data_IF_523616380388
#
_entry.id   IF_523616380388
#
_cell.length_a   1.000
_cell.length_b   1.000
_cell.length_c   1.000
_cell.angle_alpha   90.00
_cell.angle_beta   90.00
_cell.angle_gamma   90.00
#
_symmetry.space_group_name_H-M   'P 1'
#
loop_
_entity.id
_entity.type
_entity.pdbx_description
1 polymer ?
#
# COMPACT_ATOMS: atom_id res chain seq x y z
N UNK A 1 17.11 19.30 28.97
CA UNK A 1 16.47 19.03 27.99
C UNK A 1 15.89 17.34 27.99
N UNK A 2 15.55 16.82 28.29
CA UNK A 2 15.27 15.24 28.18
C UNK A 2 14.97 14.48 27.40
N UNK A 3 15.88 14.07 26.87
CA UNK A 3 15.86 13.18 25.01
C UNK A 3 14.44 12.41 25.15
N UNK A 4 14.08 12.67 23.72
CA UNK A 4 12.40 12.47 23.51
C UNK A 4 12.60 11.06 22.80
N UNK A 5 13.16 10.12 23.35
CA UNK A 5 13.02 8.97 22.70
C UNK A 5 11.89 7.41 23.73
N UNK A 6 11.57 8.46 24.87
CA UNK A 6 10.66 7.57 25.81
C UNK A 6 9.32 7.23 25.40
N UNK A 7 8.54 8.37 24.71
CA UNK A 7 7.78 8.77 24.40
C UNK A 7 6.76 7.96 23.59
N UNK A 8 5.98 7.21 23.84
CA UNK A 8 5.09 6.69 22.98
C UNK A 8 4.27 6.98 21.66
N UNK A 9 4.22 6.79 20.50
CA UNK A 9 3.63 7.33 19.15
C UNK A 9 2.29 7.56 19.79
N UNK A 10 1.13 8.15 19.71
CA UNK A 10 -0.13 8.50 19.87
C UNK A 10 -0.82 8.70 19.04
N UNK A 11 -1.80 7.57 18.46
CA UNK A 11 -1.95 7.23 17.25
C UNK A 11 -3.92 7.58 16.97
N UNK A 12 -4.35 8.40 16.51
CA UNK A 12 -5.92 8.01 16.01
C UNK A 12 -6.03 7.09 14.62
N UNK A 13 -7.50 7.00 14.50
CA UNK A 13 -8.01 5.98 13.36
C UNK A 13 -8.99 6.13 12.80
N UNK A 14 -9.19 7.13 12.15
CA UNK A 14 -9.73 7.98 10.75
C UNK A 14 -10.62 6.64 10.11
N UNK A 15 -11.94 5.84 10.85
CA UNK A 15 -12.40 5.52 10.33
C UNK A 15 -12.46 3.17 10.67
N UNK A 16 -13.42 2.14 10.69
CA UNK A 16 -13.50 1.03 10.74
C UNK A 16 -13.23 0.11 9.59
N UNK A 17 -12.82 1.12 8.73
CA UNK A 17 -12.66 -0.56 7.85
C UNK A 17 -12.23 -1.78 8.22
N UNK A 18 -12.58 -2.66 7.37
CA UNK A 18 -12.33 -4.30 8.20
C UNK A 18 -10.88 -4.63 7.90
N UNK A 19 -10.08 -4.10 7.28
CA UNK A 19 -8.36 -3.66 6.81
C UNK A 19 -8.12 -3.37 8.24
N UNK A 20 -8.40 -2.23 9.19
CA UNK A 20 -8.17 -1.59 10.05
C UNK A 20 -8.45 -2.91 11.42
N UNK A 21 -9.84 -2.93 11.26
CA UNK A 21 -9.63 -4.26 12.51
C UNK A 21 -9.13 -5.10 12.83
N UNK A 22 -9.33 -5.98 11.47
CA UNK A 22 -8.59 -7.22 11.27
C UNK A 22 -6.70 -7.27 10.97
N UNK A 23 -6.39 -6.08 10.56
CA UNK A 23 -4.94 -6.53 10.47
C UNK A 23 -4.23 -5.14 11.03
N UNK A 24 -3.96 -3.98 11.08
CA UNK A 24 -3.37 -2.87 11.21
C UNK A 24 -3.40 -2.87 12.78
N UNK A 25 -4.98 -2.56 12.99
CA UNK A 25 -4.99 -2.06 14.57
C UNK A 25 -4.63 -3.69 15.90
N UNK A 26 -4.64 -4.62 15.51
CA UNK A 26 -3.93 -5.38 15.75
C UNK A 26 -2.18 -5.36 15.94
N UNK A 27 -1.43 -5.10 14.78
CA UNK A 27 -0.65 -5.14 13.47
C UNK A 27 0.06 -3.72 15.22
N UNK A 28 -0.67 -2.37 14.93
CA UNK A 28 -0.29 -1.55 16.49
C UNK A 28 -0.33 -1.80 17.65
N UNK A 29 -1.43 -2.71 18.29
CA UNK A 29 -1.30 -2.97 19.36
C UNK A 29 -0.13 -4.10 20.08
N UNK A 30 0.51 -4.21 18.84
CA UNK A 30 1.42 -5.42 19.12
C UNK A 30 2.84 -4.44 19.50
N UNK A 31 2.95 -3.64 19.47
CA UNK A 31 4.23 -2.10 19.27
C UNK A 31 4.00 -1.70 20.85
N UNK A 32 5.01 -2.23 21.35
CA UNK A 32 5.14 -1.04 22.64
C UNK A 32 5.66 0.21 22.59
N UNK A 33 5.96 0.98 21.41
CA UNK A 33 5.99 1.99 21.57
C UNK A 33 4.79 2.71 20.75
N UNK A 34 3.65 2.39 20.68
CA UNK A 34 2.52 2.80 19.94
C UNK A 34 1.54 3.09 21.19
N UNK A 35 0.41 4.00 21.20
CA UNK A 35 -0.92 3.93 22.04
C UNK A 35 -1.82 4.44 20.94
N UNK A 36 -3.07 3.32 20.74
CA UNK A 36 -4.25 3.91 20.12
C UNK A 36 -5.00 4.38 20.93
N UNK A 37 -5.12 5.91 20.69
CA UNK A 37 -5.40 6.97 21.78
C UNK A 37 -6.90 6.99 21.36
N UNK A 38 -7.46 6.83 19.93
CA UNK A 38 -9.43 6.96 19.31
C UNK A 38 -9.15 6.43 18.51
N UNK A 39 -10.44 5.93 18.21
CA UNK A 39 -10.92 5.58 16.97
C UNK A 39 -12.23 6.21 16.29
N UNK A 40 -12.31 6.86 15.46
CA UNK A 40 -13.03 7.72 14.98
C UNK A 40 -14.15 7.19 14.05
N UNK A 41 -15.58 6.82 13.78
CA UNK A 41 -16.52 6.72 12.86
C UNK A 41 -17.26 7.77 12.62
N UNK A 42 -18.03 7.86 11.44
CA UNK A 42 -19.53 8.38 11.31
C UNK A 42 -20.42 8.03 11.89
N UNK A 43 -20.52 6.80 12.55
CA UNK A 43 -21.37 5.53 13.10
C UNK A 43 -20.98 5.51 14.17
N UNK A 44 -21.29 6.23 15.36
CA UNK A 44 -21.21 5.28 17.02
C UNK A 44 -21.02 4.57 17.28
N UNK A 45 -22.16 3.69 16.79
CA UNK A 45 -22.06 1.92 17.41
C UNK A 45 -20.42 1.64 16.80
N UNK A 46 -20.60 1.48 15.68
CA UNK A 46 -18.77 0.96 15.32
C UNK A 46 -17.70 1.81 15.61
N UNK A 47 -17.81 3.01 15.59
CA UNK A 47 -16.63 3.67 16.99
C UNK A 47 -16.46 2.85 18.11
N UNK A 48 -17.72 2.51 19.20
CA UNK A 48 -17.85 2.08 20.46
C UNK A 48 -17.41 0.36 20.05
N UNK A 49 -17.58 -0.03 19.17
CA UNK A 49 -17.27 -2.03 18.93
C UNK A 49 -15.77 -1.31 18.92
N UNK A 50 -15.16 -1.02 18.28
CA UNK A 50 -13.55 -1.08 17.62
C UNK A 50 -12.74 -0.77 19.09
N UNK A 51 -13.11 0.72 19.44
CA UNK A 51 -12.71 1.11 20.74
C UNK A 51 -12.56 0.31 21.52
N UNK A 52 -13.87 -0.70 21.97
CA UNK A 52 -13.85 -1.47 23.40
C UNK A 52 -12.68 -2.48 23.38
N UNK A 53 -12.49 -3.12 21.69
CA UNK A 53 -11.40 -3.62 21.54
C UNK A 53 -9.48 -3.21 22.16
N UNK A 54 -9.91 -2.12 21.91
CA UNK A 54 -8.46 -1.53 22.11
C UNK A 54 -8.40 -0.36 23.32
N UNK A 55 -9.53 -0.58 24.45
CA UNK A 55 -9.41 -0.15 25.47
C UNK A 55 -9.21 1.28 24.85
N UNK A 56 -9.19 2.04 23.91
CA UNK A 56 -8.99 3.26 23.73
C UNK A 56 -10.76 4.01 23.36
N UNK A 57 -10.81 5.61 22.72
CA UNK A 57 -11.92 6.88 22.93
C UNK A 57 -12.39 6.25 21.69
N UNK A 58 -14.09 5.83 21.69
CA UNK A 58 -14.97 6.18 21.03
C UNK A 58 -15.15 7.69 20.24
N UNK A 59 -14.74 8.04 19.18
CA UNK A 59 -15.18 9.17 18.77
C UNK A 59 -16.17 9.32 17.42
N UNK A 60 -17.28 10.42 17.32
CA UNK A 60 -17.97 10.45 16.22
C UNK A 60 -17.83 11.54 15.49
N UNK A 61 -17.41 11.28 14.49
CA UNK A 61 -17.20 12.35 13.28
C UNK A 61 -15.55 12.63 13.37
N UNK A 62 -14.51 12.78 12.29
CA UNK A 62 -13.23 12.66 12.01
C UNK A 62 -12.73 13.71 12.38
N UNK A 63 -13.09 15.25 12.39
CA UNK A 63 -12.97 16.22 13.02
C UNK A 63 -12.55 16.37 14.26
N UNK A 64 -13.44 16.04 14.92
CA UNK A 64 -13.34 15.64 16.81
C UNK A 64 -12.03 14.75 16.97
N UNK A 65 -11.24 13.89 16.11
CA UNK A 65 -10.28 12.71 16.72
C UNK A 65 -9.38 13.65 16.34
N UNK A 66 -8.96 14.61 14.73
CA UNK A 66 -7.56 15.63 14.40
C UNK A 66 -7.56 16.78 15.44
N UNK A 67 -8.35 17.18 16.20
CA UNK A 67 -8.66 17.93 17.09
C UNK A 67 -7.71 17.55 18.28
N UNK A 68 -7.85 15.90 19.00
CA UNK A 68 -7.10 15.41 19.94
C UNK A 68 -5.53 15.76 19.78
N UNK A 69 -4.61 15.78 20.73
CA UNK A 69 -3.19 15.63 21.36
C UNK A 69 -3.23 13.71 20.75
N UNK A 70 -2.59 14.38 19.45
CA UNK A 70 -2.26 12.94 18.74
C UNK A 70 -0.98 13.34 18.03
N UNK A 71 -0.11 12.52 17.81
CA UNK A 71 1.10 12.37 16.94
C UNK A 71 1.10 12.07 15.70
N UNK A 72 0.24 11.01 15.12
CA UNK A 72 -0.28 10.31 13.75
C UNK A 72 -1.58 9.85 13.94
N UNK A 73 -2.24 10.03 12.64
CA UNK A 73 -3.46 9.12 12.42
C UNK A 73 -3.34 7.97 11.34
N UNK A 74 -4.35 6.86 11.22
CA UNK A 74 -4.06 5.98 10.16
C UNK A 74 -5.22 6.06 9.82
N UNK A 75 -5.62 6.34 8.14
CA UNK A 75 -6.44 6.85 7.19
C UNK A 75 -7.16 5.35 6.73
N UNK A 76 -7.87 4.36 7.18
CA UNK A 76 -8.48 3.66 6.14
C UNK A 76 -10.05 3.52 5.68
N UNK A 77 -9.88 4.75 4.69
CA UNK A 77 -11.09 4.94 4.55
C UNK A 77 -11.20 4.73 2.50
N UNK A 78 -12.47 4.22 2.31
CA UNK A 78 -12.36 4.48 0.77
C UNK A 78 -11.70 5.75 -0.13
N UNK A 79 -10.46 5.49 -1.04
CA UNK A 79 -9.62 5.94 -2.19
C UNK A 79 -10.25 7.25 -2.29
N UNK A 80 -11.83 7.74 -2.71
CA UNK A 80 -12.11 8.95 -3.16
C UNK A 80 -12.08 10.23 -1.67
N UNK A 81 -12.29 9.26 -0.55
CA UNK A 81 -12.39 10.42 0.64
C UNK A 81 -10.62 10.62 1.30
N UNK A 82 -9.53 10.16 0.91
CA UNK A 82 -8.40 10.33 1.30
C UNK A 82 -8.18 12.06 1.34
N UNK A 83 -8.04 12.46 -0.33
CA UNK A 83 -7.46 13.89 -0.34
C UNK A 83 -7.96 14.45 0.67
N UNK A 84 -9.22 15.10 1.04
CA UNK A 84 -9.79 15.48 2.07
C UNK A 84 -9.05 15.33 3.56
N UNK A 85 -8.99 14.14 3.94
CA UNK A 85 -8.91 13.79 5.36
C UNK A 85 -7.20 13.66 5.16
N UNK A 86 -6.78 13.42 4.20
CA UNK A 86 -4.94 13.26 4.41
C UNK A 86 -4.79 14.83 4.88
N UNK A 87 -5.60 15.80 3.84
CA UNK A 87 -4.92 17.53 4.15
C UNK A 87 -5.55 18.27 5.41
N UNK A 88 -6.56 17.25 5.66
CA UNK A 88 -6.80 18.08 7.09
C UNK A 88 -6.26 17.48 8.30
N UNK A 89 -5.44 15.86 8.43
CA UNK A 89 -4.57 15.48 9.26
C UNK A 89 -3.30 16.65 9.76
N UNK A 90 -3.02 16.79 7.73
CA UNK A 90 -1.70 17.53 7.52
C UNK A 90 -1.59 18.97 8.46
N UNK A 91 -2.53 19.75 7.97
CA UNK A 91 -2.79 21.03 8.52
C UNK A 91 -3.17 20.39 10.10
N UNK A 92 -3.66 20.01 10.59
CA UNK A 92 -3.76 19.66 12.24
C UNK A 92 -2.11 18.88 13.27
N UNK A 93 -1.56 19.24 11.68
CA UNK A 93 0.12 19.09 12.22
C UNK A 93 0.12 17.13 12.76
N UNK A 94 -0.45 16.31 12.07
CA UNK A 94 -0.79 15.02 12.26
C UNK A 94 0.39 14.19 11.07
N UNK A 95 1.06 13.34 11.65
CA UNK A 95 2.24 12.09 10.56
C UNK A 95 0.65 11.59 10.03
N UNK A 96 0.72 11.00 8.63
CA UNK A 96 -0.64 9.91 7.72
C UNK A 96 -0.35 9.38 7.39
N UNK A 97 -0.72 7.85 7.84
CA UNK A 97 -0.76 6.98 7.37
C UNK A 97 -2.07 6.64 6.29
N UNK A 98 -1.96 6.46 5.16
CA UNK A 98 -3.57 6.43 4.60
C UNK A 98 -3.03 4.96 3.66
N UNK A 99 -4.16 4.35 3.42
CA UNK A 99 -3.93 3.03 2.84
C UNK A 99 -3.88 3.47 1.59
N UNK A 100 -3.99 2.54 0.55
CA UNK A 100 -3.36 2.90 -0.72
C UNK A 100 -4.99 3.08 -1.65
N UNK A 101 -5.01 3.68 -3.15
CA UNK A 101 -3.48 4.40 -3.24
C UNK A 101 -3.81 5.89 -2.38
N UNK A 102 -2.71 6.53 -1.86
CA UNK A 102 -3.08 7.97 -0.99
C UNK A 102 -4.15 8.94 -1.92
N UNK A 103 -4.08 9.03 -3.30
CA UNK A 103 -5.48 9.15 -3.81
C UNK A 103 -5.27 8.91 -5.25
N UNK A 104 -6.66 8.81 -5.83
CA UNK A 104 -7.12 7.97 -7.29
C UNK A 104 -6.09 9.60 -8.67
N UNK A 105 -5.79 10.69 -8.00
CA UNK A 105 -5.49 11.86 -8.72
C UNK A 105 -3.47 11.80 -8.62
N UNK A 106 -2.69 11.77 -10.02
CA UNK A 106 -1.51 12.60 -9.20
C UNK A 106 -1.83 13.54 -8.73
N UNK A 107 -2.33 14.73 -9.28
CA UNK A 107 -1.96 16.18 -8.89
C UNK A 107 -2.23 16.24 -7.29
N UNK A 108 -3.56 15.82 -6.82
CA UNK A 108 -3.62 15.73 -5.27
C UNK A 108 -2.41 15.17 -4.66
N UNK A 109 -2.00 14.14 -4.79
CA UNK A 109 -0.93 12.98 -4.23
C UNK A 109 0.05 13.80 -4.66
N UNK A 110 0.56 14.28 -5.72
CA UNK A 110 1.51 15.00 -5.67
C UNK A 110 1.64 16.74 -4.88
N UNK A 111 0.69 17.14 -4.20
CA UNK A 111 0.01 18.05 -3.70
C UNK A 111 0.02 18.17 -1.73
N UNK A 112 -0.19 16.33 -1.98
CA UNK A 112 -0.68 16.22 -0.42
C UNK A 112 0.99 15.99 -0.05
N UNK A 113 2.26 15.34 -0.50
CA UNK A 113 3.13 14.97 -0.62
C UNK A 113 4.20 16.70 -0.48
N UNK A 114 4.02 17.16 -1.14
CA UNK A 114 4.37 18.49 -0.81
C UNK A 114 3.81 18.96 0.19
N UNK A 115 3.00 19.22 0.67
CA UNK A 115 2.26 19.51 2.16
C UNK A 115 2.85 19.50 3.47
N UNK A 116 2.69 17.84 3.04
CA UNK A 116 3.45 16.44 4.41
C UNK A 116 5.06 16.99 4.37
N UNK A 117 5.68 17.32 3.08
CA UNK A 117 7.24 17.60 3.47
C UNK A 117 7.76 19.05 4.30
N UNK A 118 6.95 20.15 3.16
CA UNK A 118 6.93 21.68 3.97
C UNK A 118 6.44 21.83 5.02
N UNK A 119 5.85 20.57 5.27
CA UNK A 119 5.37 20.79 7.08
C UNK A 119 6.78 19.82 8.18
N UNK A 120 7.33 18.86 7.89
CA UNK A 120 7.85 18.49 8.12
C UNK A 120 7.13 16.85 8.86
N UNK A 121 6.42 16.92 7.92
CA UNK A 121 5.30 15.68 8.71
C UNK A 121 5.89 14.51 7.62
N UNK A 122 5.65 12.59 8.12
CA UNK A 122 5.27 11.81 7.10
C UNK A 122 3.74 11.40 6.71
N UNK A 123 3.85 11.82 5.30
CA UNK A 123 2.63 11.19 4.54
C UNK A 123 3.20 9.63 4.38
N UNK A 124 2.65 8.68 4.74
CA UNK A 124 3.03 7.31 3.70
C UNK A 124 1.52 6.24 3.13
N UNK A 125 1.97 5.86 2.55
CA UNK A 125 1.16 5.26 1.41
C UNK A 125 1.19 3.78 2.07
N UNK A 126 0.06 2.81 2.80
CA UNK A 126 0.10 1.63 3.26
C UNK A 126 0.64 0.39 2.11
N UNK A 127 1.02 0.45 1.38
CA UNK A 127 1.21 -0.57 0.83
C UNK A 127 2.34 -1.29 2.34
N UNK A 128 1.47 -2.62 2.23
CA UNK A 128 2.34 -3.66 2.97
C UNK A 128 2.92 -5.02 2.64
N UNK A 129 2.94 -5.29 1.38
CA UNK A 129 3.99 -6.08 0.90
C UNK A 129 5.32 -5.97 0.96
N UNK A 130 6.03 -4.85 0.85
CA UNK A 130 7.34 -4.22 0.40
C UNK A 130 7.49 -4.72 1.74
N UNK A 131 7.43 -4.69 3.23
CA UNK A 131 7.66 -4.75 4.53
C UNK A 131 7.88 -6.54 4.10
N UNK A 132 7.31 -7.35 3.36
CA UNK A 132 7.73 -8.81 3.69
C UNK A 132 9.19 -9.10 3.28
N UNK A 133 9.57 -10.23 4.42
CA UNK A 133 11.09 -10.40 4.01
C UNK A 133 11.59 -10.94 2.71
N UNK A 134 10.26 -11.70 2.17
CA UNK A 134 10.28 -12.41 0.90
C UNK A 134 11.08 -12.00 0.11
N UNK A 135 10.74 -10.36 -0.28
CA UNK A 135 10.94 -9.25 -1.05
C UNK A 135 11.89 -9.13 -1.00
N UNK A 136 12.90 -8.79 0.39
CA UNK A 136 14.30 -8.70 0.51
C UNK A 136 14.82 -9.05 0.73
N UNK A 137 14.92 -10.49 0.47
CA UNK A 137 15.39 -11.77 0.12
C UNK A 137 15.83 -11.61 -1.42
N UNK A 138 14.27 -11.75 -2.14
CA UNK A 138 14.69 -11.74 -3.47
C UNK A 138 15.52 -10.58 -4.57
N UNK A 139 15.63 -9.41 -3.81
CA UNK A 139 16.19 -8.14 -4.04
C UNK A 139 18.03 -8.75 -3.96
N UNK A 140 17.96 -9.28 -2.31
CA UNK A 140 19.58 -9.56 -2.20
C UNK A 140 20.68 -10.74 -3.27
N UNK A 141 19.33 -11.60 -3.61
CA UNK A 141 19.73 -12.54 -4.76
C UNK A 141 19.81 -12.09 -5.78
N UNK A 142 18.71 -11.29 -6.19
CA UNK A 142 19.32 -9.93 -7.54
C UNK A 142 20.37 -9.33 -7.63
N UNK A 143 20.45 -8.35 -6.40
CA UNK A 143 21.66 -7.73 -6.32
C UNK A 143 23.23 -8.65 -5.99
N UNK A 144 22.78 -9.87 -5.60
CA UNK A 144 24.38 -10.54 -5.56
C UNK A 144 24.57 -11.13 -6.86
N UNK A 145 23.64 -10.86 -7.84
CA UNK A 145 23.69 -11.40 -9.00
C UNK A 145 23.37 -13.08 -9.49
N UNK A 146 22.52 -13.52 -8.60
CA UNK A 146 22.20 -14.98 -8.75
C UNK A 146 21.13 -14.69 -10.10
N UNK A 147 20.71 -14.15 -10.79
CA UNK A 147 20.13 -14.65 -12.37
C UNK A 147 20.95 -13.64 -13.14
N UNK A 148 22.10 -13.07 -13.08
CA UNK A 148 23.23 -12.91 -13.48
C UNK A 148 22.23 -11.20 -14.48
N UNK A 149 22.40 -10.52 -14.95
CA UNK A 149 21.80 -9.76 -15.72
C UNK A 149 20.28 -9.67 -16.05
N UNK A 150 19.37 -8.78 -15.43
CA UNK A 150 18.20 -9.08 -15.09
C UNK A 150 17.44 -8.55 -16.72
N UNK A 151 17.20 -9.18 -17.24
CA UNK A 151 16.37 -9.43 -18.45
C UNK A 151 14.49 -8.63 -18.80
N UNK A 152 13.72 -9.66 -17.79
CA UNK A 152 12.31 -9.03 -17.32
C UNK A 152 11.88 -9.39 -16.35
N UNK A 153 10.72 -8.61 -16.43
CA UNK A 153 9.92 -8.47 -15.33
C UNK A 153 8.20 -9.28 -15.57
N UNK A 154 8.08 -10.05 -15.09
CA UNK A 154 6.56 -10.28 -14.94
C UNK A 154 5.46 -10.03 -13.71
N UNK A 155 4.42 -9.86 -13.25
CA UNK A 155 3.97 -9.61 -12.21
C UNK A 155 2.49 -9.66 -12.40
N UNK A 156 1.62 -10.75 -11.74
CA UNK A 156 0.15 -10.84 -11.52
C UNK A 156 -0.10 -10.42 -10.21
N UNK A 157 -2.02 -9.72 -10.16
CA UNK A 157 -2.73 -10.02 -9.24
C UNK A 157 -3.79 -10.23 -9.78
N UNK A 158 -4.73 -11.07 -9.19
CA UNK A 158 -6.18 -10.91 -9.90
C UNK A 158 -6.60 -12.17 -8.60
N UNK A 159 -8.18 -11.46 -8.62
CA UNK A 159 -8.86 -12.06 -7.93
C UNK A 159 -10.15 -12.45 -8.10
N UNK A 160 -11.11 -13.75 -7.70
CA UNK A 160 -12.64 -13.84 -8.42
C UNK A 160 -13.67 -12.61 -8.01
N UNK A 161 -14.61 -12.85 -8.92
CA UNK A 161 -15.28 -11.82 -8.59
C UNK A 161 -16.08 -11.62 -7.33
N UNK A 162 -16.10 -9.87 -6.99
CA UNK A 162 -17.09 -10.09 -5.76
C UNK A 162 -18.52 -9.86 -5.69
N UNK A 163 -19.45 -9.73 -4.59
CA UNK A 163 -20.97 -9.42 -4.82
C UNK A 163 -21.25 -7.91 -5.42
N UNK A 164 -21.98 -7.58 -6.17
CA UNK A 164 -22.46 -6.60 -6.86
C UNK A 164 -22.22 -5.07 -6.32
N UNK A 165 -22.60 -5.29 -4.79
CA UNK A 165 -22.52 -4.02 -3.90
C UNK A 165 -21.43 -3.73 -3.05
N UNK A 166 -20.09 -4.76 -3.58
CA UNK A 166 -18.84 -3.98 -2.99
C UNK A 166 -17.95 -3.10 -3.56
N UNK A 167 -17.57 -2.18 -2.92
CA UNK A 167 -16.75 -1.06 -3.06
C UNK A 167 -15.95 -0.81 -4.45
N UNK A 168 -15.49 -1.93 -4.75
CA UNK A 168 -14.57 -1.90 -5.99
C UNK A 168 -15.40 -1.68 -6.76
N UNK A 169 -16.61 -2.08 -6.73
CA UNK A 169 -17.53 -1.76 -8.40
C UNK A 169 -18.33 -0.16 -8.36
N UNK A 170 -17.35 0.15 -7.63
CA UNK A 170 -18.30 1.94 -6.99
C UNK A 170 -17.71 3.09 -7.62
N UNK A 171 -18.11 3.64 -8.69
CA UNK A 171 -16.88 4.96 -9.45
C UNK A 171 -17.12 6.14 -8.60
N UNK A 172 -18.16 6.09 -7.93
CA UNK A 172 -17.63 7.25 -7.16
C UNK A 172 -17.15 7.02 -5.56
N UNK A 173 -16.73 5.72 -4.98
CA UNK A 173 -15.58 5.68 -4.11
C UNK A 173 -14.73 5.53 -5.04
N UNK A 174 -13.98 5.71 -6.03
CA UNK A 174 -13.08 5.74 -6.68
C UNK A 174 -12.51 3.88 -6.88
N UNK A 175 -13.55 3.05 -7.23
CA UNK A 175 -13.31 1.79 -7.73
C UNK A 175 -12.71 1.12 -8.81
N UNK A 176 -12.37 -0.01 -9.28
CA UNK A 176 -11.69 -0.66 -10.19
C UNK A 176 -10.19 -1.43 -9.76
N UNK A 177 -10.07 -1.94 -10.75
CA UNK A 177 -9.22 -3.14 -10.61
C UNK A 177 -7.58 -2.37 -10.49
N UNK A 178 -7.97 -1.27 -11.34
CA UNK A 178 -6.23 -0.63 -11.53
C UNK A 178 -6.01 0.24 -10.05
N UNK A 179 -6.40 0.60 -9.55
CA UNK A 179 -6.15 1.23 -8.33
C UNK A 179 -6.32 0.42 -7.22
N UNK A 180 -7.23 -0.64 -6.93
CA UNK A 180 -7.62 -1.48 -6.04
C UNK A 180 -6.00 -2.46 -5.74
N UNK A 181 -6.05 -3.62 -7.45
CA UNK A 181 -5.09 -4.36 -7.44
C UNK A 181 -4.38 -4.30 -8.41
N UNK A 182 -4.53 -3.54 -9.44
CA UNK A 182 -3.34 -3.46 -10.35
C UNK A 182 -2.22 -2.28 -10.30
N UNK A 183 -2.03 -1.50 -8.78
CA UNK A 183 -1.07 -1.13 -8.66
C UNK A 183 -0.33 -1.62 -7.63
N UNK A 184 -0.60 -3.18 -7.05
CA UNK A 184 0.70 -4.39 -6.68
C UNK A 184 1.26 -4.30 -7.46
N UNK A 185 1.50 -5.02 -8.91
CA UNK A 185 2.03 -5.34 -9.99
C UNK A 185 2.79 -4.11 -10.25
N UNK A 186 2.24 -2.62 -10.52
CA UNK A 186 2.99 -1.71 -10.37
C UNK A 186 4.18 -1.26 -9.74
N UNK A 187 3.77 -1.37 -8.51
CA UNK A 187 4.57 -1.02 -6.74
C UNK A 187 5.90 -2.25 -6.94
N UNK A 188 5.40 -3.17 -7.31
CA UNK A 188 6.33 -4.70 -7.36
C UNK A 188 7.29 -4.34 -8.27
N UNK A 189 6.69 -3.75 -9.60
CA UNK A 189 7.90 -3.30 -10.38
C UNK A 189 8.95 -2.25 -10.30
N UNK A 190 8.78 -0.88 -9.55
CA UNK A 190 9.34 -0.01 -8.80
C UNK A 190 10.20 -0.73 -7.89
N UNK A 191 10.02 -1.70 -7.23
CA UNK A 191 10.39 -2.14 -6.07
C UNK A 191 11.55 -2.89 -6.36
N UNK A 192 11.52 -3.82 -7.85
CA UNK A 192 12.29 -4.88 -8.26
C UNK A 192 12.93 -4.37 -8.87
N UNK A 193 12.74 -2.99 -10.28
CA UNK A 193 13.79 -2.39 -11.09
C UNK A 193 13.79 -0.99 -10.88
N UNK A 194 13.79 -0.47 -9.63
CA UNK A 194 13.91 0.63 -9.03
C UNK A 194 13.13 2.02 -9.96
N UNK A 195 13.37 3.16 -9.63
CA UNK A 195 12.60 4.18 -10.75
C UNK A 195 12.63 4.97 -11.90
N UNK A 196 11.89 5.31 -12.35
CA UNK A 196 11.89 6.15 -13.80
C UNK A 196 11.46 5.11 -14.84
N UNK A 197 10.81 4.39 -14.50
CA UNK A 197 9.83 3.21 -15.01
C UNK A 197 8.94 4.07 -16.18
N UNK A 198 8.78 3.27 -17.16
CA UNK A 198 7.58 4.62 -18.57
C UNK A 198 6.81 3.13 -18.61
N UNK A 199 5.79 3.98 -19.15
CA UNK A 199 4.47 2.54 -19.50
C UNK A 199 4.55 3.02 -21.34
N UNK A 200 4.71 1.21 -22.00
CA UNK A 200 5.08 1.65 -23.44
C UNK A 200 3.10 1.24 -23.98
N UNK A 201 2.55 0.85 -23.02
CA UNK A 201 1.10 0.47 -23.54
C UNK A 201 0.36 -0.33 -22.48
N UNK A 202 -0.70 0.08 -22.72
CA UNK A 202 -1.53 -0.50 -21.41
C UNK A 202 -2.91 -1.08 -22.02
N UNK A 203 -4.26 -2.03 -21.50
CA UNK A 203 -4.96 -2.40 -22.15
C UNK A 203 -6.20 -2.48 -21.06
N UNK A 204 -6.97 -1.47 -20.11
CA UNK A 204 -8.03 -1.75 -19.51
C UNK A 204 -9.46 -2.17 -20.00
N UNK A 205 -9.79 -3.33 -19.65
CA UNK A 205 -11.46 -3.86 -19.73
C UNK A 205 -12.78 -3.12 -18.93
N UNK A 206 -13.02 -1.92 -18.95
CA UNK A 206 -14.35 -1.64 -18.38
C UNK A 206 -15.33 -1.88 -18.57
N UNK A 207 -16.25 -2.42 -17.16
CA UNK A 207 -17.51 -3.03 -17.52
C UNK A 207 -18.63 -1.74 -17.67
N UNK A 208 -19.06 -2.28 -18.11
CA UNK A 208 -20.63 -1.27 -19.08
C UNK A 208 -21.52 -1.02 -17.63
N UNK A 209 -21.97 -2.08 -17.04
CA UNK A 209 -22.82 -1.73 -16.05
C UNK A 209 -22.15 -0.95 -14.63
N UNK A 210 -20.76 -1.11 -14.64
CA UNK A 210 -20.33 -0.34 -13.04
C UNK A 210 -19.38 0.40 -13.66
N UNK A 211 -19.57 1.25 -14.54
CA UNK A 211 -18.19 1.60 -15.18
C UNK A 211 -16.95 2.26 -15.07
N UNK A 212 -16.44 1.07 -14.99
CA UNK A 212 -15.10 0.85 -13.71
C UNK A 212 -14.03 0.09 -14.72
N UNK A 213 -13.07 -0.11 -14.36
CA UNK A 213 -12.13 -1.22 -15.12
C UNK A 213 -11.88 -2.37 -14.06
N UNK A 214 -12.48 -3.62 -14.90
CA UNK A 214 -12.27 -4.85 -13.77
C UNK A 214 -11.40 -5.66 -14.46
N UNK A 215 -10.46 -5.70 -14.82
CA UNK A 215 -9.18 -6.08 -15.74
C UNK A 215 -8.50 -4.94 -16.28
N UNK A 216 -7.10 -5.41 -16.82
CA UNK A 216 -5.98 -4.87 -17.46
C UNK A 216 -4.50 -5.48 -17.54
N UNK A 217 -3.84 -5.47 -18.23
CA UNK A 217 -2.17 -5.14 -18.58
C UNK A 217 -1.73 -4.37 -18.65
N UNK A 218 -0.23 -4.21 -18.47
CA UNK A 218 0.41 -3.21 -18.86
C UNK A 218 2.10 -3.95 -19.36
N UNK A 219 2.67 -2.73 -19.89
CA UNK A 219 3.80 -3.08 -20.72
C UNK A 219 4.99 -2.08 -20.31
N UNK A 220 5.76 -1.97 -19.29
CA UNK A 220 6.77 -1.02 -18.89
C UNK A 220 8.39 -1.33 -19.42
N UNK A 221 9.13 0.03 -18.95
CA UNK A 221 10.16 -0.30 -19.55
C UNK A 221 10.96 0.37 -18.60
N UNK A 222 11.95 0.02 -17.65
CA UNK A 222 13.06 0.41 -16.56
C UNK A 222 14.04 1.62 -17.38
N UNK A 223 14.46 1.83 -17.27
CA UNK A 223 16.23 2.76 -17.34
C UNK A 223 16.58 1.46 -17.55
N UNK A 224 17.73 1.38 -18.90
CA UNK A 224 18.70 0.19 -19.33
C UNK A 224 17.52 -0.71 -20.09
N UNK A 225 16.70 -0.55 -20.48
CA UNK A 225 15.82 -1.19 -21.50
C UNK A 225 15.11 -3.04 -20.78
N UNK A 226 15.15 -2.76 -19.57
CA UNK A 226 14.65 -4.06 -18.98
C UNK A 226 13.09 -3.24 -18.96
N UNK A 227 12.27 -4.58 -19.68
CA UNK A 227 11.04 -4.69 -19.07
C UNK A 227 9.73 -5.29 -17.87
N UNK A 228 9.22 -4.80 -18.40
CA UNK A 228 7.64 -5.23 -17.28
C UNK A 228 6.55 -5.60 -17.96
N UNK A 229 6.27 -7.16 -17.67
CA UNK A 229 4.38 -7.49 -18.06
C UNK A 229 4.11 -7.28 -17.08
N UNK A 230 2.74 -6.54 -17.02
CA UNK A 230 1.49 -6.82 -15.58
C UNK A 230 0.59 -7.00 -15.78
N UNK A 231 0.02 -7.91 -15.12
CA UNK A 231 -1.61 -8.48 -15.59
C UNK A 231 -2.53 -8.06 -14.27
N UNK A 232 -3.90 -7.93 -14.24
CA UNK A 232 -4.49 -7.39 -12.80
C UNK A 232 -6.26 -7.71 -13.19
N UNK A 233 -6.83 -8.21 -11.95
CA UNK A 233 -7.98 -8.68 -13.17
C UNK A 233 -9.04 -8.53 -11.30
N UNK A 234 -10.65 -8.88 -11.71
CA UNK A 234 -11.20 -8.88 -9.93
C UNK A 234 -12.31 -9.80 -10.58
N UNK A 235 -12.50 -10.42 -11.94
CA UNK A 235 -12.82 -11.28 -12.14
C UNK A 235 -12.27 -12.54 -12.94
N UNK A 236 -11.18 -12.41 -11.95
CA UNK A 236 -10.00 -13.95 -12.40
C UNK A 236 -10.30 -15.30 -11.81
N UNK A 237 -9.46 -16.23 -11.71
CA UNK A 237 -8.87 -16.70 -10.70
C UNK A 237 -7.93 -16.23 -10.01
N UNK A 238 -7.44 -16.82 -8.37
CA UNK A 238 -6.96 -16.00 -7.95
C UNK A 238 -5.24 -16.25 -8.49
N UNK A 239 -4.69 -15.33 -8.55
CA UNK A 239 -3.29 -14.93 -8.76
C UNK A 239 -2.60 -14.22 -7.85
N UNK A 240 -1.25 -14.32 -7.45
CA UNK A 240 -0.70 -13.23 -6.88
C UNK A 240 1.21 -13.45 -6.71
N UNK A 241 1.43 -13.28 -7.90
CA UNK A 241 2.84 -13.70 -8.26
C UNK A 241 3.77 -12.73 -9.08
N UNK A 242 4.88 -12.98 -8.75
CA UNK A 242 6.08 -12.47 -9.66
C UNK A 242 6.84 -12.94 -10.25
N UNK A 243 8.04 -12.91 -10.98
CA UNK A 243 9.06 -13.18 -11.99
C UNK A 243 10.23 -12.29 -11.91
N UNK A 244 11.05 -12.53 -11.75
CA UNK A 244 12.41 -11.67 -12.11
C UNK A 244 13.06 -12.97 -12.80
N UNK A 245 13.38 -12.34 -14.70
CA UNK A 245 14.23 -12.90 -15.51
C UNK A 245 15.42 -12.29 -15.77
N UNK A 246 16.85 -13.25 -15.64
CA UNK A 246 17.86 -12.67 -15.75
C UNK A 246 18.53 -13.48 -16.55
N UNK A 247 19.94 -13.37 -17.41
CA UNK A 247 20.66 -13.44 -18.16
C UNK A 247 20.97 -15.17 -17.95
N UNK A 248 21.20 -15.74 -16.94
CA UNK A 248 21.87 -17.01 -16.11
C UNK A 248 20.41 -17.68 -15.30
N UNK A 249 19.85 -17.28 -14.98
CA UNK A 249 18.60 -17.42 -14.12
C UNK A 249 17.24 -16.89 -13.78
N UNK A 250 16.53 -17.47 -12.89
CA UNK A 250 14.88 -16.43 -12.38
C UNK A 250 14.96 -16.70 -11.37
N UNK A 251 13.89 -15.95 -10.68
CA UNK A 251 13.54 -16.22 -9.72
C UNK A 251 11.67 -16.28 -9.62
N UNK A 252 11.21 -17.09 -8.87
CA UNK A 252 9.46 -16.54 -9.07
C UNK A 252 9.15 -16.52 -7.43
N UNK A 253 8.37 -15.91 -7.47
CA UNK A 253 7.76 -15.54 -5.95
C UNK A 253 6.02 -15.59 -5.97
N UNK A 254 5.43 -16.79 -5.11
CA UNK A 254 4.21 -17.22 -5.04
C UNK A 254 3.59 -16.35 -3.87
N UNK A 255 2.22 -15.75 -3.89
CA UNK A 255 1.94 -15.16 -2.53
C UNK A 255 2.20 -14.11 -2.05
N UNK A 256 2.95 -13.32 -3.52
CA UNK A 256 3.34 -11.93 -3.24
C UNK A 256 3.17 -11.06 -2.60
N UNK A 257 1.73 -10.42 -2.60
CA UNK A 257 1.27 -9.25 -2.08
C UNK A 257 0.08 -9.55 -0.67
N UNK A 258 0.02 -10.36 -0.31
CA UNK A 258 -1.13 -10.75 0.83
C UNK A 258 -0.67 -12.19 1.36
N UNK A 259 0.36 -12.48 1.65
CA UNK A 259 0.22 -13.55 2.69
C UNK A 259 0.07 -13.61 3.64
N UNK A 260 -0.66 -14.55 4.01
CA UNK A 260 -0.82 -15.07 5.66
C UNK A 260 0.29 -14.53 6.44
N UNK A 261 0.28 -14.32 7.75
CA UNK A 261 1.15 -14.50 8.69
C UNK A 261 1.84 -15.31 8.95
N UNK A 262 1.34 -16.25 8.80
CA UNK A 262 1.65 -18.12 9.32
C UNK A 262 2.05 -18.69 8.25
N UNK A 263 2.43 -18.44 6.88
CA UNK A 263 2.74 -18.93 5.54
C UNK A 263 4.38 -18.35 6.16
N UNK A 264 4.86 -20.01 5.32
CA UNK A 264 6.26 -20.26 5.14
C UNK A 264 6.40 -19.39 3.54
N UNK A 265 6.89 -18.64 3.37
CA UNK A 265 7.37 -17.82 1.91
C UNK A 265 8.56 -19.10 1.22
N UNK A 266 8.18 -19.03 0.01
CA UNK A 266 8.43 -19.59 -0.94
C UNK A 266 9.10 -19.31 -2.00
N UNK A 267 10.83 -18.68 -1.85
CA UNK A 267 11.18 -18.40 -3.32
C UNK A 267 11.95 -19.42 -3.98
N UNK A 268 12.18 -19.31 -5.27
CA UNK A 268 12.82 -19.97 -6.13
C UNK A 268 12.96 -19.32 -7.45
N UNK A 269 14.65 -20.00 -7.04
CA UNK A 269 15.45 -19.55 -8.37
C UNK A 269 15.87 -20.96 -9.20
N UNK A 270 16.25 -20.40 -9.98
CA UNK A 270 16.23 -21.89 -11.11
C UNK A 270 15.21 -23.08 -10.79
N UNK A 271 14.51 -23.19 -10.51
CA UNK A 271 13.58 -23.99 -9.88
C UNK A 271 14.27 -24.98 -8.01
N UNK A 272 14.95 -24.12 -7.93
CA UNK A 272 15.35 -24.55 -6.62
C UNK A 272 14.25 -23.84 -5.46
N UNK A 273 13.81 -24.75 -4.32
CA UNK A 273 12.78 -23.75 -3.04
C UNK A 273 13.55 -23.10 -1.89
N UNK A 274 13.86 -22.40 -2.11
CA UNK A 274 14.39 -21.16 -0.35
C UNK A 274 13.18 -21.22 0.10
N UNK A 275 12.47 -21.79 1.07
CA UNK A 275 12.05 -21.61 2.47
C UNK A 275 12.28 -20.87 3.15
N UNK A 276 11.94 -19.98 3.63
CA UNK A 276 12.07 -18.67 4.68
C UNK A 276 10.72 -18.27 5.36
N UNK A 277 11.43 -18.17 6.74
CA UNK A 277 10.82 -18.05 7.81
C UNK A 277 9.18 -17.30 7.74
N UNK A 278 8.32 -17.76 8.53
CA UNK A 278 7.36 -16.69 8.06
C UNK A 278 7.20 -14.96 8.87
N UNK A 279 6.27 -14.69 8.14
CA UNK A 279 6.88 -13.22 8.69
C UNK A 279 5.21 -11.98 8.69
N UNK A 280 5.35 -10.96 9.86
CA UNK A 280 3.90 -10.55 9.37
C UNK A 280 4.56 -8.98 9.15
N UNK A 281 3.98 -8.78 7.79
CA UNK A 281 3.85 -7.60 6.79
C UNK A 281 3.55 -6.85 7.54
N UNK A 282 2.23 -6.52 7.95
CA UNK A 282 1.54 -5.52 9.10
C UNK A 282 2.01 -4.90 10.43
N UNK A 283 2.33 -6.22 10.69
CA UNK A 283 3.61 -5.08 12.19
C UNK A 283 5.02 -4.76 11.35
N UNK A 284 5.66 -5.40 10.76
CA UNK A 284 6.50 -4.36 9.68
C UNK A 284 6.06 -3.66 9.33
N UNK A 285 5.27 -3.44 8.47
CA UNK A 285 4.90 -1.56 8.24
C UNK A 285 4.40 -0.96 9.23
N UNK A 286 3.81 -1.16 9.90
CA UNK A 286 3.24 -0.68 11.37
C UNK A 286 4.30 -0.17 12.53
N UNK A 287 5.57 -0.77 12.37
CA UNK A 287 7.04 -0.32 13.27
C UNK A 287 7.64 0.35 11.90
N UNK A 288 7.81 -0.15 10.65
CA UNK A 288 8.66 1.17 10.10
C UNK A 288 7.74 2.45 10.02
N UNK A 289 6.54 2.69 9.65
CA UNK A 289 5.90 4.21 9.99
C UNK A 289 6.21 4.31 11.37
N UNK A 290 5.73 3.91 12.50
CA UNK A 290 6.30 4.28 13.95
C UNK A 290 7.82 4.85 13.84
N UNK A 291 8.28 4.24 13.52
CA UNK A 291 10.12 4.44 13.13
C UNK A 291 9.95 5.70 12.62
N UNK A 292 9.42 5.81 11.39
CA UNK A 292 9.06 7.16 10.30
C UNK A 292 9.35 8.73 11.05
N UNK A 293 7.92 8.40 12.00
CA UNK A 293 7.16 9.36 12.94
C UNK A 293 8.19 9.72 13.83
N UNK A 294 8.94 8.66 14.69
CA UNK A 294 9.89 9.35 15.34
C UNK A 294 10.90 10.33 15.03
N UNK A 295 11.50 9.56 14.55
CA UNK A 295 12.63 9.45 13.19
C UNK A 295 12.65 11.55 12.99
N UNK A 296 11.33 11.74 12.24
CA UNK A 296 11.14 13.37 12.05
C UNK A 296 11.35 12.89 10.51
N UNK A 297 11.41 11.99 10.01
CA UNK A 297 11.61 11.81 8.00
C UNK A 297 10.99 12.42 7.43
N UNK A 298 11.64 12.62 6.22
CA UNK A 298 10.86 13.08 4.73
C UNK A 298 9.95 12.43 4.34
N UNK A 299 8.71 12.42 3.81
CA UNK A 299 8.04 12.02 3.26
C UNK A 299 8.58 11.58 1.37
N UNK A 300 8.19 10.31 1.38
CA UNK A 300 9.33 10.05 0.44
C UNK A 300 8.44 9.96 -1.19
N UNK A 301 8.90 10.10 -2.47
CA UNK A 301 8.30 10.51 -3.48
C UNK A 301 7.44 9.46 -4.04
N UNK A 302 8.13 7.92 -3.22
CA UNK A 302 7.30 6.91 -4.38
C UNK A 302 5.88 6.69 -4.89
N UNK A 303 5.16 7.87 -3.39
CA UNK A 303 3.38 7.61 -3.89
C UNK A 303 3.41 8.75 -4.90
N UNK A 304 4.21 9.40 -5.08
CA UNK A 304 3.78 10.53 -6.74
C UNK A 304 4.49 9.59 -7.97
N UNK A 305 5.21 8.87 -8.04
CA UNK A 305 5.82 7.94 -9.41
C UNK A 305 4.45 6.72 -9.57
N UNK A 306 4.28 6.54 -8.38
CA UNK A 306 3.10 5.18 -8.50
C UNK A 306 1.89 6.01 -9.16
N UNK A 307 1.56 7.13 -8.62
CA UNK A 307 -0.03 8.35 -9.16
C UNK A 307 0.49 8.16 -10.73
N UNK A 308 1.92 8.93 -10.75
CA UNK A 308 2.06 9.05 -12.43
C UNK A 308 2.03 7.59 -13.14
N UNK A 309 2.83 6.69 -12.78
CA UNK A 309 2.58 5.43 -13.31
C UNK A 309 0.82 5.03 -14.01
N UNK A 310 0.33 5.30 -13.13
CA UNK A 310 -1.03 4.53 -12.86
C UNK A 310 -1.75 6.11 -14.18
N UNK A 311 -1.77 7.45 -14.05
CA UNK A 311 -2.08 7.78 -15.14
C UNK A 311 -1.52 7.60 -16.73
N UNK A 312 -0.45 7.37 -16.27
CA UNK A 312 0.13 6.78 -17.73
C UNK A 312 -0.18 5.73 -18.18
N UNK A 313 -0.98 4.55 -17.86
CA UNK A 313 -1.57 3.42 -17.82
C UNK A 313 -2.74 4.17 -18.50
N UNK A 314 -4.09 4.45 -17.42
CA UNK A 314 -5.12 5.30 -18.47
C UNK A 314 -4.96 5.82 -19.39
N UNK A 315 -3.70 6.95 -19.86
CA UNK A 315 -3.62 7.66 -21.03
C UNK A 315 -3.32 6.34 -22.34
N UNK A 316 -2.65 5.06 -21.95
CA UNK A 316 -2.31 4.68 -22.95
C UNK A 316 -3.26 3.05 -23.23
N UNK A 317 -4.46 3.15 -22.43
CA UNK A 317 -5.09 2.24 -22.40
C UNK A 317 -6.19 3.04 -23.08
N UNK A 318 -6.67 4.42 -23.53
CA UNK A 318 -7.11 5.14 -24.19
C UNK A 318 -7.24 4.98 -25.82
#
# INVERSE_FOLDING_TARGET
MASGVDRRVRLGVVGCADIARRKMLPAFAGLSDVDIVAVASRDAEKAGKVAADYGCEAVTGYEKLLGMDLDAVYLPLPAAHHAVWIERALRAGKHVLAEKPVTPSLAETADLVSQARERGLVLRENFLFPFHSQHHEVRRLVQAGAVGEVRSFEAAFTIPPRPSGDIRYRKDLAGGALLDIGVYPLKAAMLMLGPGLRVLGASLKVDSTYGVDVAGAVLLEAPGGVTAQLTFGMEHTYRANYAVWGSESHITVDRAYTPPADLTPIVRLGGEELSLDPDDQYANAARSFVSAVRAGGPTSGESVELAQLVDEVRDAAR
#
